data_IF_636761354198
#
_entry.id   IF_636761354198
#
_cell.length_a   1.000
_cell.length_b   1.000
_cell.length_c   1.000
_cell.angle_alpha   90.00
_cell.angle_beta   90.00
_cell.angle_gamma   90.00
#
_symmetry.space_group_name_H-M   'P 1'
#
loop_
_entity.id
_entity.type
_entity.pdbx_description
1 polymer ?
#
# COMPACT_ATOMS: atom_id res chain seq x y z
N UNK A 1 -38.35 53.72 -2.82
CA UNK A 1 -39.11 52.00 -2.91
C UNK A 1 -38.11 50.86 -1.94
N UNK A 2 -37.42 51.80 -0.90
CA UNK A 2 -36.96 51.12 0.08
C UNK A 2 -37.95 51.40 1.51
N UNK A 3 -38.41 49.88 1.60
CA UNK A 3 -39.26 49.71 2.80
C UNK A 3 -39.92 48.25 2.94
N UNK A 4 -38.97 47.45 2.70
CA UNK A 4 -39.92 46.31 3.39
C UNK A 4 -38.72 44.98 3.72
N UNK A 5 -37.27 45.52 4.67
CA UNK A 5 -36.31 45.03 5.11
C UNK A 5 -36.38 44.49 6.62
N UNK A 6 -37.45 45.26 7.06
CA UNK A 6 -36.76 45.17 8.81
C UNK A 6 -37.92 44.68 9.17
N UNK A 7 -37.61 42.34 9.35
CA UNK A 7 -37.90 41.38 10.05
C UNK A 7 -37.26 40.41 9.85
N UNK A 8 -36.24 40.23 8.95
CA UNK A 8 -35.82 39.05 9.47
C UNK A 8 -34.83 38.67 10.92
N UNK A 9 -34.61 37.63 11.13
CA UNK A 9 -34.17 37.43 12.59
C UNK A 9 -32.75 36.87 12.15
N UNK A 10 -31.70 37.72 12.74
CA UNK A 10 -30.53 38.02 12.58
C UNK A 10 -29.88 36.58 12.21
N UNK A 11 -30.56 35.20 12.87
CA UNK A 11 -30.21 33.92 12.92
C UNK A 11 -30.14 33.68 11.45
N UNK A 12 -31.28 33.93 10.61
CA UNK A 12 -32.11 33.18 9.24
C UNK A 12 -30.85 34.21 8.40
N UNK A 13 -30.35 35.61 8.30
CA UNK A 13 -29.66 36.28 8.01
C UNK A 13 -28.20 35.77 8.07
N UNK A 14 -27.72 35.27 8.89
CA UNK A 14 -25.95 34.61 9.07
C UNK A 14 -26.29 33.73 8.14
N UNK A 15 -27.52 32.26 8.22
CA UNK A 15 -27.46 31.28 7.52
C UNK A 15 -27.71 31.66 6.11
N UNK A 16 -28.31 32.69 6.16
CA UNK A 16 -27.91 33.32 4.06
C UNK A 16 -27.03 33.55 3.58
N UNK A 17 -26.08 34.23 4.58
CA UNK A 17 -25.07 34.54 4.24
C UNK A 17 -23.56 33.46 4.22
N UNK A 18 -24.18 32.58 5.15
CA UNK A 18 -23.00 30.93 4.88
C UNK A 18 -23.29 29.81 3.87
N UNK A 19 -24.57 29.94 3.20
CA UNK A 19 -25.58 29.84 2.38
C UNK A 19 -24.81 30.65 0.92
N UNK A 20 -24.99 31.70 0.96
CA UNK A 20 -24.21 32.71 -0.05
C UNK A 20 -22.62 32.13 -0.05
N UNK A 21 -22.14 32.24 0.90
CA UNK A 21 -20.64 31.77 1.22
C UNK A 21 -20.17 30.67 0.40
N UNK A 22 -20.89 29.38 0.49
CA UNK A 22 -20.88 28.29 0.30
C UNK A 22 -21.10 28.38 -1.45
N UNK A 23 -22.16 28.69 -2.26
CA UNK A 23 -22.20 29.01 -3.41
C UNK A 23 -21.37 29.86 -4.18
N UNK A 24 -21.17 31.18 -3.48
CA UNK A 24 -20.08 31.60 -4.04
C UNK A 24 -18.57 31.21 -4.39
N UNK A 25 -18.02 30.15 -2.96
CA UNK A 25 -17.02 29.16 -3.08
C UNK A 25 -16.98 28.21 -4.26
N UNK A 26 -17.97 27.29 -3.86
CA UNK A 26 -18.63 26.74 -5.18
C UNK A 26 -18.42 27.25 -6.66
N UNK A 27 -19.10 28.12 -6.95
CA UNK A 27 -18.83 29.12 -7.84
C UNK A 27 -17.42 29.53 -8.54
N UNK A 28 -16.57 29.97 -7.39
CA UNK A 28 -15.12 29.99 -7.77
C UNK A 28 -14.17 28.82 -8.34
N UNK A 29 -14.96 27.55 -6.93
CA UNK A 29 -13.93 26.33 -7.99
C UNK A 29 -14.20 26.24 -8.99
N UNK A 30 -15.49 26.23 -8.96
CA UNK A 30 -15.75 25.62 -10.80
C UNK A 30 -15.20 26.24 -11.66
N UNK A 31 -15.18 28.03 -11.92
CA UNK A 31 -14.72 28.86 -12.49
C UNK A 31 -13.17 28.72 -12.69
N UNK A 32 -12.58 28.62 -10.96
CA UNK A 32 -11.24 28.14 -11.02
C UNK A 32 -10.51 26.15 -11.64
N UNK A 33 -11.53 25.32 -11.86
CA UNK A 33 -11.50 23.94 -12.28
C UNK A 33 -11.15 24.37 -13.63
N UNK A 34 -12.04 25.27 -13.94
CA UNK A 34 -12.68 25.36 -15.54
C UNK A 34 -11.27 26.32 -16.15
N UNK A 35 -10.93 26.86 -15.24
CA UNK A 35 -9.36 27.72 -15.68
C UNK A 35 -8.29 27.08 -15.93
N UNK A 36 -7.99 26.29 -14.94
CA UNK A 36 -7.19 24.93 -14.75
C UNK A 36 -7.37 24.40 -15.95
N UNK A 37 -8.38 23.54 -16.13
CA UNK A 37 -8.73 22.64 -17.09
C UNK A 37 -8.81 23.28 -18.17
N UNK A 38 -8.71 24.82 -18.80
CA UNK A 38 -8.46 25.79 -20.00
C UNK A 38 -6.80 25.64 -20.33
N UNK A 39 -6.42 26.04 -18.93
CA UNK A 39 -4.51 26.03 -18.76
C UNK A 39 -3.90 25.19 -19.15
N UNK A 40 -5.00 23.61 -18.57
CA UNK A 40 -3.83 22.41 -18.99
C UNK A 40 -4.58 21.42 -20.09
N UNK A 41 -5.36 22.33 -20.82
CA UNK A 41 -5.46 22.08 -22.10
C UNK A 41 -5.07 23.12 -23.07
N UNK A 42 -4.54 23.97 -23.03
CA UNK A 42 -3.55 25.12 -23.60
C UNK A 42 -2.54 25.34 -23.07
N UNK A 43 -1.53 24.62 -23.05
CA UNK A 43 -0.16 25.38 -22.84
C UNK A 43 0.56 23.72 -23.74
N UNK A 44 0.29 23.65 -24.87
CA UNK A 44 0.92 23.32 -25.86
C UNK A 44 1.23 24.75 -26.55
N UNK A 45 2.00 25.46 -26.11
CA UNK A 45 3.10 26.56 -26.61
C UNK A 45 3.21 25.92 -28.32
N UNK A 46 2.31 26.15 -29.20
CA UNK A 46 2.62 26.44 -31.04
C UNK A 46 4.16 27.36 -30.44
N UNK A 47 5.20 26.60 -30.32
CA UNK A 47 6.12 27.20 -31.13
C UNK A 47 6.08 26.50 -32.62
N UNK A 48 6.36 27.23 -33.73
CA UNK A 48 6.57 27.55 -34.73
C UNK A 48 7.70 26.51 -35.10
N UNK A 49 8.22 25.71 -34.27
CA UNK A 49 9.39 24.75 -34.66
C UNK A 49 8.36 24.08 -35.94
N UNK A 50 8.76 24.10 -36.86
CA UNK A 50 9.49 23.09 -38.07
C UNK A 50 9.96 21.88 -37.52
N UNK A 51 9.44 20.98 -37.36
CA UNK A 51 9.86 19.67 -37.65
C UNK A 51 11.03 19.01 -36.76
N UNK A 52 11.09 19.62 -35.38
CA UNK A 52 12.20 18.97 -34.38
C UNK A 52 11.82 18.97 -33.57
N UNK A 53 10.89 17.71 -32.81
CA UNK A 53 10.95 17.17 -31.35
C UNK A 53 11.90 17.37 -30.43
N UNK A 54 11.50 17.99 -29.06
CA UNK A 54 12.98 17.73 -28.16
C UNK A 54 13.35 16.22 -27.84
N UNK A 55 14.77 15.96 -27.79
CA UNK A 55 15.20 14.82 -27.62
C UNK A 55 14.87 14.22 -26.42
N UNK A 56 14.24 15.00 -25.02
CA UNK A 56 13.14 14.48 -24.38
C UNK A 56 11.88 13.96 -25.11
N UNK A 57 10.98 14.71 -25.75
CA UNK A 57 9.34 14.20 -26.06
C UNK A 57 10.00 13.03 -27.32
N UNK A 58 10.80 12.95 -27.74
CA UNK A 58 11.37 11.74 -28.46
C UNK A 58 11.37 10.82 -27.66
N UNK A 59 12.49 11.00 -26.36
CA UNK A 59 12.61 9.66 -25.60
C UNK A 59 11.89 9.09 -25.11
N UNK A 60 10.59 10.37 -24.40
CA UNK A 60 9.72 10.25 -23.84
C UNK A 60 8.82 8.89 -25.02
N UNK A 61 8.72 9.53 -26.22
CA UNK A 61 7.76 8.43 -27.38
C UNK A 61 7.95 7.52 -27.71
N UNK A 62 9.29 7.20 -27.76
CA UNK A 62 10.38 5.93 -27.90
C UNK A 62 10.12 4.99 -26.64
N UNK A 63 10.09 5.74 -25.65
CA UNK A 63 10.00 5.03 -24.54
C UNK A 63 8.46 4.46 -24.42
N UNK A 64 7.04 5.10 -24.61
CA UNK A 64 5.68 5.00 -24.27
C UNK A 64 5.60 4.22 -25.66
N UNK A 65 6.26 3.73 -26.86
CA UNK A 65 6.22 3.04 -27.73
C UNK A 65 6.80 1.93 -27.50
N UNK A 66 7.54 1.53 -26.97
CA UNK A 66 8.56 0.38 -26.60
C UNK A 66 7.70 -0.13 -25.16
N UNK A 67 7.21 0.32 -24.25
CA UNK A 67 6.19 -0.16 -23.34
C UNK A 67 5.00 -0.35 -23.96
N UNK A 68 4.48 0.22 -24.99
CA UNK A 68 2.88 -0.83 -25.15
C UNK A 68 3.32 -1.65 -26.26
N UNK A 69 4.10 -1.99 -26.07
CA UNK A 69 4.59 -3.51 -27.12
C UNK A 69 5.25 -4.97 -26.21
N UNK A 70 5.12 -4.37 -24.85
CA UNK A 70 5.45 -5.20 -24.23
C UNK A 70 4.31 -6.00 -23.63
N UNK A 71 4.64 -7.39 -23.35
CA UNK A 71 3.75 -8.19 -22.47
C UNK A 71 3.23 -7.91 -20.95
N UNK A 72 1.87 -8.11 -20.71
CA UNK A 72 1.71 -7.87 -19.69
C UNK A 72 2.57 -8.47 -17.93
N UNK A 73 2.69 -9.69 -18.42
CA UNK A 73 3.72 -10.28 -17.64
C UNK A 73 5.40 -9.57 -17.75
N UNK A 74 5.70 -8.68 -18.53
CA UNK A 74 7.20 -8.16 -19.01
C UNK A 74 7.07 -6.85 -17.96
N UNK A 75 5.77 -6.51 -18.55
CA UNK A 75 5.22 -4.91 -17.83
C UNK A 75 5.23 -5.21 -16.30
N UNK A 76 4.61 -6.33 -16.22
CA UNK A 76 4.41 -6.79 -14.74
C UNK A 76 6.10 -6.71 -13.52
N UNK A 77 6.28 -7.58 -14.55
CA UNK A 77 8.23 -7.39 -13.64
C UNK A 77 9.24 -6.41 -13.83
N UNK A 78 8.61 -5.05 -14.36
CA UNK A 78 9.14 -3.69 -14.01
C UNK A 78 8.50 -3.15 -13.29
N UNK A 79 7.42 -3.41 -12.51
CA UNK A 79 6.85 -2.50 -11.32
C UNK A 79 7.66 -2.55 -10.38
N UNK A 80 7.88 -1.45 -9.63
CA UNK A 80 8.26 -1.09 -8.38
C UNK A 80 7.30 -0.99 -7.33
N UNK A 81 6.18 -0.76 -7.54
CA UNK A 81 4.97 -1.61 -6.30
C UNK A 81 4.24 -2.54 -6.48
N UNK A 82 3.22 -3.00 -5.66
CA UNK A 82 2.09 -3.77 -5.79
C UNK A 82 1.42 -3.58 -4.98
N UNK A 83 0.27 -3.46 -4.92
CA UNK A 83 -1.41 -3.60 -3.77
C UNK A 83 -1.43 -5.04 -4.48
N UNK A 84 -1.44 -5.68 -2.98
CA UNK A 84 -2.31 -6.76 -3.15
C UNK A 84 -3.46 -6.93 -2.62
N UNK A 85 -4.14 -7.78 -2.29
CA UNK A 85 -5.89 -8.08 -1.77
C UNK A 85 -6.22 -9.56 -2.05
N UNK A 86 -6.26 -10.08 -0.96
CA UNK A 86 -6.92 -11.26 -0.91
C UNK A 86 -8.56 -11.09 -0.44
N UNK A 87 -9.42 -12.23 0.14
CA UNK A 87 -10.89 -12.10 0.09
C UNK A 87 -11.21 -11.26 1.68
N UNK A 88 -10.50 -10.91 2.66
CA UNK A 88 -10.16 -10.26 3.96
C UNK A 88 -9.60 -9.21 4.03
N UNK A 89 -8.60 -8.90 3.42
CA UNK A 89 -7.98 -7.55 3.64
C UNK A 89 -7.65 -7.12 1.79
N UNK A 90 -8.12 -5.37 1.69
CA UNK A 90 -7.46 -5.12 0.25
C UNK A 90 -6.40 -3.88 0.53
N UNK A 91 -5.69 -3.73 -0.95
CA UNK A 91 -5.04 -2.87 -1.17
C UNK A 91 -3.62 -2.25 -0.22
N UNK A 92 -3.37 -3.63 0.26
CA UNK A 92 -1.52 -3.76 0.94
C UNK A 92 -0.76 -3.34 0.28
N UNK A 93 0.04 -2.69 0.05
CA UNK A 93 1.50 -2.57 -0.32
C UNK A 93 2.48 -3.12 -0.41
N UNK A 94 3.26 -3.54 -1.39
CA UNK A 94 4.14 -4.15 -1.16
C UNK A 94 5.30 -3.54 -2.14
N UNK A 95 6.30 -4.18 -1.46
CA UNK A 95 7.66 -3.07 -2.50
C UNK A 95 9.10 -3.94 -2.29
N UNK A 96 10.15 -3.44 -2.58
CA UNK A 96 11.57 -4.11 -2.19
C UNK A 96 11.69 -5.97 -2.57
N UNK A 97 12.35 -6.56 -1.54
CA UNK A 97 12.66 -7.89 -1.57
C UNK A 97 11.52 -8.84 -1.92
N UNK A 98 10.48 -8.45 -1.17
CA UNK A 98 8.96 -9.53 -1.10
C UNK A 98 8.69 -9.15 -2.82
N UNK A 99 8.64 -8.21 -3.40
CA UNK A 99 8.29 -8.14 -4.46
C UNK A 99 8.80 -8.53 -5.78
N UNK A 100 10.32 -8.64 -5.47
CA UNK A 100 11.40 -9.22 -6.14
C UNK A 100 11.00 -10.30 -6.37
N UNK A 101 10.89 -11.58 -4.98
CA UNK A 101 11.22 -12.75 -5.09
C UNK A 101 9.69 -13.14 -5.38
N UNK A 102 8.41 -12.21 -5.71
CA UNK A 102 7.11 -12.46 -6.34
C UNK A 102 7.56 -12.71 -7.95
N UNK A 103 8.26 -11.67 -8.40
CA UNK A 103 8.74 -11.53 -10.01
C UNK A 103 9.23 -12.43 -10.17
N UNK A 104 10.91 -13.02 -9.54
CA UNK A 104 11.29 -14.25 -9.43
C UNK A 104 10.86 -15.60 -9.84
N UNK A 105 9.61 -16.09 -8.73
CA UNK A 105 8.56 -16.79 -8.89
C UNK A 105 7.90 -16.63 -10.06
N UNK A 106 7.28 -15.88 -10.34
CA UNK A 106 6.39 -15.81 -11.95
C UNK A 106 7.35 -16.15 -12.98
N UNK A 107 8.26 -16.00 -13.03
CA UNK A 107 9.65 -16.84 -13.71
C UNK A 107 9.07 -18.08 -14.31
N UNK A 108 8.80 -18.75 -13.29
CA UNK A 108 8.64 -20.15 -13.48
C UNK A 108 7.25 -20.76 -14.40
N UNK A 109 6.33 -19.88 -13.79
CA UNK A 109 4.82 -19.83 -14.50
C UNK A 109 4.84 -20.38 -15.81
N UNK A 110 4.26 -21.19 -16.26
CA UNK A 110 4.10 -21.67 -17.55
C UNK A 110 2.63 -20.64 -18.70
N UNK A 111 3.12 -20.01 -19.48
CA UNK A 111 1.97 -19.55 -20.44
C UNK A 111 1.04 -20.50 -21.18
N UNK A 112 -0.26 -20.00 -21.07
CA UNK A 112 -1.29 -21.07 -21.13
C UNK A 112 -1.72 -20.50 -22.40
N UNK A 113 -2.73 -20.61 -23.27
CA UNK A 113 -3.54 -20.17 -24.22
C UNK A 113 -5.48 -19.90 -24.00
N UNK A 114 -5.50 -21.18 -22.45
CA UNK A 114 -6.80 -20.82 -22.02
C UNK A 114 -6.55 -21.26 -20.46
N UNK A 115 -7.26 -21.07 -19.58
CA UNK A 115 -7.43 -21.69 -18.39
C UNK A 115 -8.48 -23.05 -18.80
N UNK A 116 -8.05 -23.72 -17.94
CA UNK A 116 -8.59 -25.31 -17.77
C UNK A 116 -9.31 -24.90 -16.59
N UNK A 117 -10.88 -25.55 -16.49
CA UNK A 117 -11.81 -25.74 -15.45
C UNK A 117 -11.94 -24.13 -15.12
N UNK A 118 -12.70 -24.01 -13.98
CA UNK A 118 -13.17 -22.77 -12.78
C UNK A 118 -12.17 -22.38 -12.47
N UNK A 119 -11.89 -20.76 -12.59
CA UNK A 119 -11.20 -20.27 -12.20
C UNK A 119 -11.76 -18.70 -11.33
N UNK A 120 -11.64 -19.23 -10.11
CA UNK A 120 -12.18 -18.01 -8.49
C UNK A 120 -11.36 -17.35 -8.73
N UNK A 121 -10.52 -16.67 -8.68
CA UNK A 121 -9.46 -16.03 -8.24
C UNK A 121 -10.40 -14.90 -6.77
N UNK A 122 -9.47 -15.15 -5.40
CA UNK A 122 -9.83 -14.39 -4.55
C UNK A 122 -8.68 -13.50 -4.35
N UNK A 123 -7.09 -13.78 -4.49
CA UNK A 123 -6.28 -13.25 -4.57
C UNK A 123 -5.82 -12.00 -5.70
N UNK A 124 -5.73 -10.83 -5.84
CA UNK A 124 -6.07 -9.91 -6.87
C UNK A 124 -4.45 -8.75 -6.39
N UNK A 125 -3.98 -8.11 -7.48
CA UNK A 125 -3.56 -6.96 -6.93
C UNK A 125 -3.29 -6.28 -8.49
N UNK A 126 -2.74 -4.97 -8.17
CA UNK A 126 -2.74 -3.81 -9.38
C UNK A 126 -1.15 -3.39 -9.06
N UNK A 127 -0.42 -2.82 -10.06
CA UNK A 127 0.76 -2.65 -9.82
C UNK A 127 0.81 -0.96 -10.25
N UNK A 128 2.33 -0.28 -9.92
CA UNK A 128 2.18 1.41 -9.93
C UNK A 128 2.47 1.81 -11.38
N UNK A 129 2.10 0.84 -12.75
CA UNK A 129 2.66 0.73 -14.02
C UNK A 129 0.90 -0.11 -14.45
N UNK A 130 0.02 0.23 -13.92
CA UNK A 130 -1.24 0.20 -14.46
C UNK A 130 -1.75 -1.82 -15.28
N UNK A 131 -0.61 -2.23 -14.77
CA UNK A 131 -0.91 -3.67 -14.57
C UNK A 131 -2.12 -4.59 -13.55
N UNK A 132 -2.88 -5.03 -13.97
CA UNK A 132 -3.79 -5.59 -13.10
C UNK A 132 -3.29 -7.21 -13.12
N UNK A 133 -3.48 -8.20 -11.79
CA UNK A 133 -3.34 -9.31 -11.69
C UNK A 133 -4.08 -9.97 -10.75
N UNK A 134 -4.76 -11.23 -11.37
CA UNK A 134 -5.76 -12.09 -10.27
C UNK A 134 -4.94 -13.75 -9.98
N UNK A 135 -4.83 -14.39 -8.88
CA UNK A 135 -4.76 -15.62 -8.97
C UNK A 135 -5.49 -16.76 -7.77
N UNK A 136 -6.11 -17.62 -8.13
CA UNK A 136 -6.02 -18.62 -7.52
C UNK A 136 -5.34 -19.62 -6.73
N UNK A 137 -4.23 -19.34 -6.83
CA UNK A 137 -2.71 -20.07 -7.20
C UNK A 137 -2.53 -21.46 -8.05
N UNK A 138 -3.88 -21.88 -8.89
CA UNK A 138 -3.22 -22.92 -10.17
C UNK A 138 -3.47 -21.75 -11.57
N UNK A 139 -3.60 -20.70 -11.94
CA UNK A 139 -3.57 -19.50 -12.59
C UNK A 139 -2.67 -18.27 -11.77
N UNK A 140 -2.15 -17.90 -12.52
CA UNK A 140 -1.44 -16.48 -12.39
C UNK A 140 -2.07 -15.52 -13.88
N UNK A 141 -3.15 -14.64 -13.71
CA UNK A 141 -3.53 -13.89 -14.78
C UNK A 141 -3.07 -12.51 -14.69
N UNK A 142 -2.34 -12.20 -15.61
CA UNK A 142 -1.96 -11.08 -16.04
C UNK A 142 -2.48 -9.88 -16.83
N UNK A 143 -3.26 -8.72 -16.57
CA UNK A 143 -3.85 -7.87 -17.77
C UNK A 143 -3.13 -5.83 -17.88
N UNK A 144 -2.81 -5.71 -18.64
CA UNK A 144 -2.37 -4.65 -19.28
C UNK A 144 -2.91 -4.18 -20.58
N UNK A 145 -3.40 -2.58 -20.90
CA UNK A 145 -3.78 -2.34 -22.22
C UNK A 145 -4.72 -3.09 -23.04
N UNK A 146 -5.86 -3.91 -22.23
CA UNK A 146 -6.56 -4.83 -22.28
C UNK A 146 -6.28 -6.10 -23.06
N UNK A 147 -4.67 -6.64 -22.84
CA UNK A 147 -4.29 -7.60 -23.27
C UNK A 147 -4.44 -8.45 -21.99
N UNK A 148 -4.71 -9.51 -21.98
CA UNK A 148 -5.11 -10.53 -21.13
C UNK A 148 -3.83 -11.47 -21.11
N UNK A 149 -3.03 -12.12 -20.09
CA UNK A 149 -2.15 -13.13 -20.70
C UNK A 149 -2.21 -14.29 -19.23
N UNK A 150 -2.62 -15.53 -19.33
CA UNK A 150 -2.71 -16.32 -18.29
C UNK A 150 -1.82 -17.43 -18.46
N UNK A 151 -1.26 -17.81 -17.26
CA UNK A 151 -0.20 -18.61 -16.68
C UNK A 151 -0.23 -19.55 -15.50
N UNK A 152 0.32 -21.02 -16.28
CA UNK A 152 -0.08 -21.89 -15.32
C UNK A 152 0.87 -22.07 -14.24
N UNK A 153 0.41 -22.24 -13.03
CA UNK A 153 1.37 -22.06 -11.89
C UNK A 153 1.76 -23.95 -11.67
N UNK A 154 2.64 -24.03 -11.57
CA UNK A 154 3.66 -25.27 -11.81
C UNK A 154 3.06 -25.93 -9.87
N UNK A 155 2.80 -26.90 -10.40
CA UNK A 155 2.61 -27.95 -9.03
C UNK A 155 4.05 -27.94 -7.53
N UNK A 156 4.85 -27.65 -8.17
CA UNK A 156 6.31 -27.69 -7.51
C UNK A 156 6.66 -26.37 -6.66
N UNK A 157 5.88 -25.42 -7.56
CA UNK A 157 5.78 -23.69 -6.97
C UNK A 157 4.62 -23.29 -5.97
N UNK A 158 3.40 -24.15 -5.93
CA UNK A 158 2.51 -23.62 -5.33
C UNK A 158 2.30 -23.26 -4.16
N UNK A 159 2.83 -24.11 -3.09
CA UNK A 159 2.45 -23.90 -1.98
C UNK A 159 3.85 -22.94 -1.52
N UNK A 160 4.71 -22.81 -2.03
CA UNK A 160 5.32 -21.62 -2.06
C UNK A 160 4.98 -19.87 -2.48
N UNK A 161 4.25 -19.78 -3.44
CA UNK A 161 3.55 -19.19 -3.63
C UNK A 161 2.42 -18.79 -2.98
N UNK A 162 1.52 -19.83 -2.26
CA UNK A 162 0.85 -19.40 -1.67
C UNK A 162 0.87 -18.93 0.01
N UNK A 163 2.35 -19.62 0.24
CA UNK A 163 2.86 -18.86 1.75
C UNK A 163 3.55 -17.54 1.50
N UNK A 164 4.12 -17.55 0.32
CA UNK A 164 5.35 -16.02 -0.01
C UNK A 164 3.69 -14.88 -0.14
N UNK A 165 2.54 -15.47 -0.90
CA UNK A 165 1.60 -14.52 -1.00
C UNK A 165 0.45 -14.32 0.55
N UNK A 166 0.69 -15.05 1.68
CA UNK A 166 0.07 -14.46 2.74
C UNK A 166 1.16 -13.73 3.32
N UNK A 167 2.37 -14.14 3.61
CA UNK A 167 3.52 -13.26 4.10
C UNK A 167 3.38 -12.09 3.89
N UNK A 168 3.57 -11.65 2.24
CA UNK A 168 3.51 -10.47 1.76
C UNK A 168 2.51 -9.32 2.12
N UNK A 169 0.72 -10.13 2.57
CA UNK A 169 -0.20 -9.38 3.06
C UNK A 169 -0.25 -9.25 4.76
N UNK A 170 0.07 -10.68 5.37
CA UNK A 170 -0.28 -10.64 7.06
C UNK A 170 0.75 -9.87 7.83
N UNK A 171 2.43 -10.17 7.10
CA UNK A 171 3.79 -9.83 7.98
C UNK A 171 3.60 -8.10 7.58
N UNK A 172 2.70 -7.63 6.82
CA UNK A 172 3.00 -6.37 6.62
C UNK A 172 2.98 -5.60 6.89
N UNK A 173 3.92 -4.22 7.05
CA UNK A 173 3.55 -2.92 8.55
C UNK A 173 2.24 -2.40 7.58
N UNK A 174 2.55 -2.35 6.90
CA UNK A 174 1.01 -1.74 6.35
C UNK A 174 -0.23 -2.10 6.50
N UNK A 175 -0.81 -3.49 6.66
CA UNK A 175 -1.63 -4.09 7.35
C UNK A 175 -1.53 -3.98 8.90
N UNK A 176 -0.53 -4.32 9.64
CA UNK A 176 -0.49 -3.98 10.75
C UNK A 176 -0.86 -2.17 10.89
N UNK A 177 -0.96 -1.05 10.26
CA UNK A 177 -1.08 -0.12 10.30
C UNK A 177 -2.42 0.38 9.76
N UNK A 178 -3.04 -0.70 8.88
CA UNK A 178 -4.83 -0.20 9.02
C UNK A 178 -5.51 -1.06 10.59
N UNK A 179 -6.38 0.40 10.74
CA UNK A 179 -6.79 -0.11 11.78
C UNK A 179 -8.30 -0.62 11.65
N UNK A 180 -8.51 -0.96 10.82
CA UNK A 180 -10.10 -2.29 10.84
C UNK A 180 -9.44 -3.16 11.45
N UNK A 181 -10.24 -3.45 12.56
CA UNK A 181 -10.89 -4.89 13.03
C UNK A 181 -9.63 -4.92 14.16
N UNK A 182 -8.33 -3.99 14.14
CA UNK A 182 -7.86 -4.05 15.45
C UNK A 182 -8.17 -4.81 16.79
N UNK A 183 -8.12 -5.68 17.07
CA UNK A 183 -8.77 -6.04 18.48
C UNK A 183 -7.69 -5.71 19.86
N UNK A 184 -7.32 -6.86 20.77
CA UNK A 184 -6.22 -6.39 21.87
C UNK A 184 -5.08 -6.29 21.42
N UNK A 185 -4.44 -5.46 22.08
CA UNK A 185 -2.61 -5.43 22.15
C UNK A 185 -2.33 -5.51 23.58
N UNK A 186 -1.18 -6.48 23.44
CA UNK A 186 -0.39 -6.61 24.83
C UNK A 186 0.79 -6.24 24.42
N UNK A 187 1.48 -5.91 25.05
CA UNK A 187 3.21 -5.17 25.14
C UNK A 187 3.99 -5.94 26.43
N UNK A 188 5.00 -6.68 25.87
CA UNK A 188 5.70 -7.59 26.59
C UNK A 188 7.50 -7.06 26.49
N UNK A 189 7.31 -7.21 28.20
CA UNK A 189 9.31 -6.40 28.58
C UNK A 189 9.68 -8.11 29.37
N UNK A 190 10.48 -8.97 28.56
CA UNK A 190 10.72 -10.22 29.50
C UNK A 190 9.53 -11.11 30.03
N UNK A 191 9.18 -10.70 31.33
CA UNK A 191 7.99 -11.79 31.87
C UNK A 191 7.07 -9.84 32.42
N UNK A 192 6.78 -8.89 32.50
CA UNK A 192 6.35 -7.82 32.45
C UNK A 192 5.45 -7.88 31.16
N UNK A 193 3.93 -7.83 31.20
CA UNK A 193 2.70 -7.75 30.63
C UNK A 193 1.91 -5.85 31.23
N UNK A 194 1.64 -5.01 29.86
CA UNK A 194 1.16 -4.41 29.78
C UNK A 194 0.23 -4.28 28.71
N UNK A 195 -1.22 -4.13 29.05
CA UNK A 195 -2.13 -3.74 28.09
C UNK A 195 -2.39 -2.48 27.67
N UNK A 196 -2.88 -2.65 26.24
CA UNK A 196 -2.65 -1.05 25.86
C UNK A 196 -3.87 -0.48 25.78
N UNK A 197 -4.59 0.23 26.05
CA UNK A 197 -5.88 1.28 26.33
C UNK A 197 -5.96 1.63 24.92
N UNK A 198 -7.61 1.24 24.17
CA UNK A 198 -8.39 1.72 23.32
C UNK A 198 -7.68 2.81 22.44
N UNK A 199 -7.39 4.22 23.06
CA UNK A 199 -7.12 5.25 22.77
C UNK A 199 -5.66 4.95 22.38
N UNK A 200 -4.51 4.54 23.29
CA UNK A 200 -3.28 4.55 22.86
C UNK A 200 -3.07 3.41 21.83
N UNK A 201 -4.20 2.64 20.89
CA UNK A 201 -3.61 1.69 19.86
C UNK A 201 -3.00 2.70 18.81
N UNK A 202 -3.61 3.55 18.10
CA UNK A 202 -3.54 4.18 17.48
C UNK A 202 -1.81 4.80 17.55
N UNK A 203 -1.51 5.32 18.60
CA UNK A 203 -0.41 5.89 19.06
C UNK A 203 0.70 4.91 19.15
N UNK A 204 0.71 3.65 19.38
CA UNK A 204 1.75 2.99 19.13
C UNK A 204 1.43 2.25 17.46
N UNK A 205 0.40 1.85 16.56
CA UNK A 205 0.67 1.44 15.74
C UNK A 205 1.03 2.64 15.10
N UNK A 206 1.15 3.59 15.12
CA UNK A 206 1.98 4.77 14.68
C UNK A 206 3.48 5.35 14.50
N UNK A 207 3.99 4.26 15.86
CA UNK A 207 5.10 4.52 15.92
C UNK A 207 5.76 3.27 15.39
N UNK A 208 4.98 2.20 14.42
CA UNK A 208 5.99 1.35 13.81
C UNK A 208 6.00 2.01 12.41
N UNK A 209 7.34 2.98 11.86
CA UNK A 209 7.59 3.06 11.23
C UNK A 209 8.84 2.81 10.78
N UNK A 210 8.49 2.18 9.73
CA UNK A 210 9.46 1.09 8.82
C UNK A 210 10.47 1.93 7.49
N UNK A 211 11.84 1.66 7.21
CA UNK A 211 12.31 2.33 6.05
C UNK A 211 12.41 1.48 5.42
N UNK A 212 12.46 0.12 5.40
CA UNK A 212 12.77 -0.84 4.52
C UNK A 212 12.41 -2.43 5.03
N UNK A 213 12.11 -3.40 4.13
CA UNK A 213 12.26 -4.42 4.44
C UNK A 213 13.66 -5.03 4.45
N UNK A 214 14.29 -6.06 5.34
CA UNK A 214 15.36 -6.76 5.42
C UNK A 214 15.78 -8.28 5.80
N UNK A 215 16.93 -8.61 5.25
CA UNK A 215 16.90 -10.05 5.67
C UNK A 215 17.01 -10.24 6.84
N UNK A 216 17.25 -11.34 7.49
CA UNK A 216 16.89 -12.14 9.06
C UNK A 216 18.52 -11.98 9.63
N UNK A 217 19.60 -12.04 9.14
CA UNK A 217 20.94 -12.03 9.51
C UNK A 217 21.26 -10.47 10.73
N UNK A 218 20.95 -9.43 10.06
CA UNK A 218 21.20 -8.28 10.82
C UNK A 218 19.86 -8.01 12.32
N UNK A 219 18.93 -8.30 11.53
CA UNK A 219 17.88 -8.23 13.09
C UNK A 219 18.57 -9.05 13.99
N UNK A 220 18.82 -10.68 13.22
CA UNK A 220 19.08 -11.53 14.68
C UNK A 220 20.53 -10.87 15.45
N UNK A 221 21.51 -10.76 14.83
CA UNK A 221 22.77 -10.28 15.36
C UNK A 221 22.04 -8.69 16.33
N UNK A 222 21.14 -7.88 16.29
CA UNK A 222 20.95 -6.43 17.43
C UNK A 222 20.41 -7.48 18.29
N UNK A 223 19.27 -8.61 17.93
CA UNK A 223 18.52 -8.89 19.10
C UNK A 223 19.42 -9.49 20.19
N UNK A 224 20.31 -9.97 19.91
CA UNK A 224 21.60 -11.03 20.77
C UNK A 224 22.20 -9.81 21.27
N UNK A 225 22.46 -8.49 20.53
CA UNK A 225 23.54 -7.78 21.20
C UNK A 225 22.92 -6.88 22.51
N UNK A 226 21.38 -6.72 22.14
CA UNK A 226 20.81 -5.79 23.03
C UNK A 226 19.76 -6.50 24.12
N UNK A 227 20.39 -5.88 25.43
CA UNK A 227 19.56 -6.42 26.75
C UNK A 227 18.11 -6.50 26.86
N UNK A 228 17.64 -5.45 26.39
CA UNK A 228 16.14 -5.20 26.26
C UNK A 228 15.39 -5.56 24.74
N UNK A 229 14.53 -6.02 24.85
CA UNK A 229 13.69 -6.39 23.57
C UNK A 229 12.43 -6.14 24.25
N UNK A 230 11.26 -5.72 23.35
CA UNK A 230 9.54 -5.91 23.32
C UNK A 230 9.20 -6.41 22.51
N UNK A 231 7.98 -7.51 23.11
CA UNK A 231 7.15 -7.72 22.40
C UNK A 231 5.78 -7.32 22.10
N UNK A 232 5.34 -6.95 21.00
CA UNK A 232 3.78 -6.77 21.02
C UNK A 232 3.16 -7.76 20.35
N UNK A 233 2.15 -8.29 20.97
CA UNK A 233 1.06 -9.04 20.49
C UNK A 233 -0.01 -8.26 20.14
N UNK A 234 -0.93 -8.24 19.12
CA UNK A 234 -2.33 -7.73 18.51
C UNK A 234 -2.89 -8.76 17.79
N UNK A 235 -4.26 -9.16 18.31
CA UNK A 235 -5.25 -9.44 17.37
C UNK A 235 -5.73 -8.80 16.40
N UNK A 236 -5.75 -8.95 15.27
CA UNK A 236 -6.45 -8.54 14.01
C UNK A 236 -6.98 -9.02 12.96
N UNK A 237 -8.21 -8.80 13.00
CA UNK A 237 -9.17 -9.70 11.91
C UNK A 237 -9.25 -11.15 12.21
N UNK A 238 -9.15 -11.63 13.48
CA UNK A 238 -9.25 -13.15 13.79
C UNK A 238 -7.82 -13.57 13.73
N UNK A 239 -6.68 -12.84 13.02
CA UNK A 239 -5.22 -13.03 13.08
C UNK A 239 -4.40 -12.66 14.13
N UNK A 240 -3.36 -13.58 14.87
CA UNK A 240 -2.70 -12.77 15.72
C UNK A 240 -1.10 -12.58 15.09
N UNK A 241 -0.77 -11.73 15.05
CA UNK A 241 0.53 -11.04 14.75
C UNK A 241 1.33 -10.69 16.01
N UNK A 242 2.73 -11.33 16.12
CA UNK A 242 3.78 -11.00 16.94
C UNK A 242 4.64 -10.10 16.28
N UNK A 243 5.16 -8.64 16.80
CA UNK A 243 6.26 -7.73 16.78
C UNK A 243 6.84 -7.90 18.20
N UNK A 244 8.21 -8.39 17.57
CA UNK A 244 9.52 -8.97 18.04
C UNK A 244 10.14 -7.50 18.10
N UNK A 245 10.60 -6.54 19.10
CA UNK A 245 12.06 -5.47 18.58
C UNK A 245 13.45 -6.39 18.34
N UNK A 246 13.85 -6.42 17.36
CA UNK A 246 15.49 -6.58 17.31
C UNK A 246 16.39 -5.80 17.64
N UNK A 247 16.73 -5.42 18.40
CA UNK A 247 17.52 -4.30 18.97
C UNK A 247 16.44 -2.65 18.69
N UNK A 248 17.27 -1.52 18.46
CA UNK A 248 16.75 -0.41 18.61
C UNK A 248 15.88 -0.38 16.50
N UNK A 249 16.30 -0.56 16.08
CA UNK A 249 16.41 -0.16 14.30
C UNK A 249 15.76 -1.34 13.67
N UNK A 250 15.70 -2.53 14.14
CA UNK A 250 14.37 -3.55 14.10
C UNK A 250 13.44 -4.41 14.20
N UNK A 251 12.95 -4.87 13.35
CA UNK A 251 11.66 -5.88 14.15
C UNK A 251 11.20 -7.28 13.26
N UNK A 252 10.94 -8.09 14.13
CA UNK A 252 10.20 -9.20 13.37
C UNK A 252 8.96 -9.39 13.40
N UNK A 253 8.18 -9.44 11.92
CA UNK A 253 6.55 -9.48 12.57
C UNK A 253 6.93 -10.86 12.06
N UNK A 254 5.70 -11.44 13.03
CA UNK A 254 5.33 -12.88 12.90
C UNK A 254 3.91 -12.95 12.54
N UNK A 255 3.39 -13.81 11.83
CA UNK A 255 1.71 -13.96 11.84
C UNK A 255 1.41 -15.82 11.42
N UNK A 256 1.11 -16.62 12.13
CA UNK A 256 1.48 -17.96 12.02
C UNK A 256 2.77 -18.18 11.73
N UNK A 257 3.00 -19.23 10.65
CA UNK A 257 4.44 -19.55 10.05
C UNK A 257 5.00 -18.44 9.28
N UNK A 258 4.48 -17.24 9.04
CA UNK A 258 5.22 -16.36 8.39
C UNK A 258 5.99 -15.48 8.95
N UNK A 259 6.98 -15.33 8.43
CA UNK A 259 7.76 -14.23 9.16
C UNK A 259 8.46 -13.02 8.19
N UNK A 260 8.81 -12.06 8.45
CA UNK A 260 9.52 -11.23 8.31
C UNK A 260 10.18 -9.87 8.83
N UNK A 261 10.89 -9.43 8.22
CA UNK A 261 12.09 -8.44 9.00
C UNK A 261 12.53 -6.95 8.28
N UNK A 262 11.82 -6.30 9.40
CA UNK A 262 12.08 -4.71 8.75
C UNK A 262 12.91 -3.91 9.78
N UNK A 263 13.68 -3.02 8.66
CA UNK A 263 14.60 -2.26 9.36
C UNK A 263 13.23 -0.91 9.75
N UNK A 264 13.19 -0.25 11.02
CA UNK A 264 12.54 0.48 11.53
C UNK A 264 13.04 1.90 12.15
N UNK A 265 11.96 3.22 12.03
CA UNK A 265 12.48 4.24 13.49
C UNK A 265 12.81 3.51 14.59
N UNK A 266 13.31 4.20 15.67
CA UNK A 266 13.76 3.90 16.81
C UNK A 266 12.76 4.24 17.89
N UNK A 267 11.85 6.02 17.34
CA UNK A 267 9.94 5.67 17.95
C UNK A 267 9.92 4.84 18.24
N UNK A 268 9.93 3.79 17.98
CA UNK A 268 8.93 2.32 18.08
C UNK A 268 9.82 1.69 19.78
N UNK A 269 10.81 1.49 19.30
CA UNK A 269 11.55 0.92 20.74
C UNK A 269 11.68 2.07 21.88
N UNK A 270 11.71 3.51 21.53
CA UNK A 270 11.75 4.47 22.56
C UNK A 270 10.14 4.65 23.08
N UNK A 271 9.08 4.42 22.48
CA UNK A 271 7.98 4.27 23.07
C UNK A 271 7.64 3.57 23.87
N UNK A 272 7.83 2.10 23.43
CA UNK A 272 7.64 1.26 24.47
C UNK A 272 8.30 1.16 25.73
N UNK A 273 9.58 1.69 26.04
CA UNK A 273 10.96 2.03 27.20
C UNK A 273 10.36 3.30 27.66
N UNK A 274 10.02 4.22 26.85
CA UNK A 274 9.88 5.41 28.12
C UNK A 274 8.51 5.30 28.25
N UNK A 275 7.25 5.19 27.32
CA UNK A 275 6.65 5.49 27.73
C UNK A 275 5.01 3.92 28.22
N UNK A 276 5.32 3.41 27.31
CA UNK A 276 4.91 2.03 28.47
C UNK A 276 5.51 1.50 29.54
N UNK A 277 6.79 0.80 29.58
CA UNK A 277 7.54 0.47 30.45
C UNK A 277 7.97 1.45 31.47
N UNK A 278 8.07 2.52 31.71
CA UNK A 278 8.34 3.72 32.38
C UNK A 278 9.22 2.78 34.28
#
# INVERSE_FOLDING_TARGET
MFNKLSKLNKTLLLLLIIILFFVIYFFSFKLSRNYIQSKTGEDVVSIDTRGEKSKIEEDIELRNKAESKMQPLQKFNQSKKLFISDDSVENIKIEGEMLENLKRLSTSFVKVRSIEGEFNPQNRGNTNNNVKFETDFNYFVVESDGKKESYKVPISVKEDFQGMYKRMIYTSVDYIKNKDGVGDIRVYKGNEEKGVFPWKKDDLINKILYKREVGKIQPQKEFHKTKTNFTIKIEKNGNKIDIQTMGKDFIQVTNSDNVAYYEVYQDLYNYLDKEVFK
#
